data_IF_735828568034
#
_entry.id   IF_735828568034
#
_cell.length_a   1.000
_cell.length_b   1.000
_cell.length_c   1.000
_cell.angle_alpha   90.00
_cell.angle_beta   90.00
_cell.angle_gamma   90.00
#
_symmetry.space_group_name_H-M   'P 1'
#
loop_
_entity.id
_entity.type
_entity.pdbx_description
1 polymer ?
#
# COMPACT_ATOMS: atom_id res chain seq x y z
N UNK A 1 6.84 31.71 1.73
CA UNK A 1 6.55 30.43 1.13
C UNK A 1 6.89 29.15 1.87
N UNK A 2 6.47 29.45 3.10
CA UNK A 2 6.65 28.52 4.19
C UNK A 2 5.74 27.57 4.72
N UNK A 3 4.60 27.94 4.38
CA UNK A 3 3.48 27.01 5.08
C UNK A 3 2.89 26.39 4.31
N UNK A 4 3.31 25.86 3.36
CA UNK A 4 3.45 24.73 2.26
C UNK A 4 4.17 23.58 2.62
N UNK A 5 5.56 23.69 2.61
CA UNK A 5 6.16 22.71 3.08
C UNK A 5 6.34 22.03 4.35
N UNK A 6 5.65 22.65 4.83
CA UNK A 6 4.92 22.03 6.49
C UNK A 6 3.99 21.55 6.26
N UNK A 7 3.07 21.39 5.70
CA UNK A 7 1.77 20.71 5.03
C UNK A 7 2.09 19.42 4.22
N UNK A 8 3.70 19.91 3.24
CA UNK A 8 3.87 18.53 2.97
C UNK A 8 4.71 17.68 3.57
N UNK A 9 5.66 18.31 4.30
CA UNK A 9 6.36 17.33 5.63
C UNK A 9 4.80 16.41 6.17
N UNK A 10 4.18 17.21 7.20
CA UNK A 10 2.96 16.88 7.52
C UNK A 10 2.18 15.00 6.91
N UNK A 11 1.58 15.99 5.51
CA UNK A 11 1.63 14.61 4.90
C UNK A 11 2.71 13.57 4.28
N UNK A 12 3.77 13.82 4.70
CA UNK A 12 4.96 12.88 4.14
C UNK A 12 5.08 11.89 5.38
N UNK A 13 5.15 12.64 6.86
CA UNK A 13 5.31 11.90 8.03
C UNK A 13 3.63 10.86 7.96
N UNK A 14 2.64 11.28 7.77
CA UNK A 14 1.58 10.95 7.63
C UNK A 14 1.72 9.13 6.76
N UNK A 15 2.53 9.60 5.60
CA UNK A 15 2.68 8.84 4.72
C UNK A 15 4.28 7.75 4.60
N UNK A 16 4.53 7.70 5.50
CA UNK A 16 6.10 7.44 5.67
C UNK A 16 5.88 5.97 6.49
N UNK A 17 4.74 5.45 6.17
CA UNK A 17 4.10 4.05 6.38
C UNK A 17 3.32 3.38 5.42
N UNK A 18 3.70 3.49 4.19
CA UNK A 18 3.00 3.30 2.77
C UNK A 18 3.28 1.15 3.05
N UNK A 19 2.71 0.99 4.10
CA UNK A 19 2.77 -0.53 4.19
C UNK A 19 1.19 -1.07 3.92
N UNK A 20 0.87 -2.56 4.14
CA UNK A 20 -0.16 -2.72 3.26
C UNK A 20 -1.60 -2.79 4.38
N UNK A 21 -1.92 -2.17 4.13
CA UNK A 21 -3.41 -2.21 5.02
C UNK A 21 -3.29 -1.05 6.01
N UNK A 22 -4.66 -0.48 6.19
CA UNK A 22 -5.62 -0.82 5.52
C UNK A 22 -6.45 0.33 4.95
N UNK A 23 -7.84 0.65 4.35
CA UNK A 23 -8.73 1.17 4.35
C UNK A 23 -8.83 2.49 4.80
N UNK A 24 -7.75 3.06 4.97
CA UNK A 24 -7.80 4.36 6.09
C UNK A 24 -7.56 5.70 5.15
N UNK A 25 -8.47 6.49 5.06
CA UNK A 25 -8.42 7.64 4.26
C UNK A 25 -9.35 8.52 5.28
N UNK A 26 -9.10 10.25 4.82
CA UNK A 26 -10.17 10.68 5.77
C UNK A 26 -11.24 11.02 5.34
N UNK A 27 -12.43 10.55 5.82
CA UNK A 27 -14.13 11.26 5.41
C UNK A 27 -14.58 11.82 6.30
N UNK A 28 -15.53 12.55 5.49
CA UNK A 28 -16.39 13.13 6.55
C UNK A 28 -17.77 12.77 6.38
N UNK A 29 -17.69 10.83 5.65
CA UNK A 29 -18.76 10.31 6.41
C UNK A 29 -18.74 9.49 7.69
N UNK A 30 -19.63 9.18 8.50
CA UNK A 30 -20.09 8.95 10.07
C UNK A 30 -19.56 7.33 9.75
N UNK A 31 -18.03 6.62 9.22
CA UNK A 31 -17.87 5.56 9.58
C UNK A 31 -16.09 5.67 9.71
N UNK A 32 -15.98 6.48 10.63
CA UNK A 32 -14.38 6.98 10.81
C UNK A 32 -14.45 5.33 11.52
N UNK A 33 -15.01 5.06 12.72
CA UNK A 33 -15.02 3.66 13.49
C UNK A 33 -14.83 2.17 12.61
N UNK A 34 -15.21 2.14 11.15
CA UNK A 34 -15.04 1.19 10.47
C UNK A 34 -13.68 1.07 9.89
N UNK A 35 -12.57 2.51 9.58
CA UNK A 35 -11.24 2.61 8.79
C UNK A 35 -10.42 1.73 9.62
N UNK A 36 -9.45 1.05 9.99
CA UNK A 36 -8.83 0.27 10.98
C UNK A 36 -7.03 1.44 10.74
N UNK A 37 -6.04 1.34 11.14
CA UNK A 37 -4.62 1.43 10.99
C UNK A 37 -4.02 0.25 10.00
N UNK A 38 -4.30 -0.83 10.69
CA UNK A 38 -3.56 -2.05 9.81
C UNK A 38 -2.81 -3.14 11.03
N UNK A 39 -2.21 -3.89 10.34
CA UNK A 39 -1.10 -3.96 11.92
C UNK A 39 0.33 -3.90 11.61
N UNK A 40 1.07 -4.26 12.26
CA UNK A 40 2.28 -3.84 13.06
C UNK A 40 3.36 -3.17 11.80
N UNK A 41 3.68 -2.58 12.02
CA UNK A 41 4.77 -2.27 11.00
C UNK A 41 6.35 -2.75 10.99
N UNK A 42 6.36 -3.30 12.11
CA UNK A 42 7.57 -4.26 12.80
C UNK A 42 7.70 -5.55 12.19
N UNK A 43 6.34 -6.20 12.15
CA UNK A 43 6.32 -7.49 11.90
C UNK A 43 6.73 -7.43 9.88
N UNK A 44 6.18 -6.71 9.22
CA UNK A 44 6.31 -6.45 7.87
C UNK A 44 7.63 -5.95 7.37
N UNK A 45 8.50 -5.44 8.22
CA UNK A 45 9.78 -4.92 8.40
C UNK A 45 10.88 -6.18 8.57
N UNK A 46 10.55 -6.91 9.84
CA UNK A 46 10.99 -7.97 10.04
C UNK A 46 10.91 -9.49 9.05
N UNK A 47 9.97 -9.32 8.43
CA UNK A 47 9.30 -10.11 6.97
C UNK A 47 10.36 -9.74 5.78
N UNK A 48 10.69 -8.60 5.40
CA UNK A 48 11.53 -7.71 4.21
C UNK A 48 13.11 -8.37 4.36
N UNK A 49 13.39 -7.93 5.60
CA UNK A 49 14.94 -7.88 6.17
C UNK A 49 15.15 -9.42 6.39
N UNK A 50 14.13 -10.57 6.35
CA UNK A 50 14.63 -11.95 6.81
C UNK A 50 15.55 -12.58 5.42
N UNK A 51 15.52 -13.83 6.13
CA UNK A 51 16.78 -14.49 4.95
C UNK A 51 15.82 -16.12 5.19
N UNK A 52 14.71 -15.96 4.55
CA UNK A 52 13.91 -17.29 5.05
C UNK A 52 13.97 -17.81 3.26
N UNK A 53 13.79 -19.16 3.75
CA UNK A 53 13.92 -20.43 2.55
C UNK A 53 12.54 -19.75 1.50
N UNK A 54 12.10 -20.53 0.63
CA UNK A 54 11.45 -20.39 -0.60
C UNK A 54 9.81 -20.80 0.24
N UNK A 55 9.87 -21.83 1.07
CA UNK A 55 8.97 -22.33 1.59
C UNK A 55 8.59 -21.91 2.76
N UNK A 56 9.13 -21.00 3.42
CA UNK A 56 9.27 -20.00 4.78
C UNK A 56 8.74 -18.71 4.61
N UNK A 57 9.19 -18.31 3.25
CA UNK A 57 8.44 -17.37 2.86
C UNK A 57 7.41 -16.87 2.46
N UNK A 58 6.91 -18.16 1.81
CA UNK A 58 5.57 -18.18 1.01
C UNK A 58 4.79 -18.35 2.37
N UNK A 59 4.64 -18.90 2.93
CA UNK A 59 4.12 -19.21 4.49
C UNK A 59 3.64 -18.25 5.30
N UNK A 60 5.12 -17.39 5.85
CA UNK A 60 4.93 -15.89 6.64
C UNK A 60 3.84 -15.14 5.59
N UNK A 61 4.64 -14.96 4.43
CA UNK A 61 3.83 -14.29 3.14
C UNK A 61 2.17 -14.32 3.37
N UNK A 62 1.78 -15.61 3.69
CA UNK A 62 0.41 -15.87 3.51
C UNK A 62 -0.37 -15.47 4.68
N UNK A 63 0.32 -15.92 5.62
CA UNK A 63 -0.34 -15.32 7.17
C UNK A 63 -0.16 -14.00 7.23
N UNK A 64 0.64 -13.10 7.19
CA UNK A 64 0.88 -11.75 7.08
C UNK A 64 -0.24 -11.38 5.41
N UNK A 65 -0.57 -11.72 4.73
CA UNK A 65 -1.15 -11.57 3.87
C UNK A 65 -2.96 -11.51 4.22
N UNK A 66 -2.97 -12.94 4.96
CA UNK A 66 -4.34 -13.32 5.34
C UNK A 66 -4.85 -12.16 6.64
N UNK A 67 -3.93 -11.96 7.38
CA UNK A 67 -4.34 -10.82 8.37
C UNK A 67 -4.22 -9.28 7.83
N UNK A 68 -4.17 -9.29 7.08
CA UNK A 68 -4.14 -7.94 6.21
C UNK A 68 -5.41 -7.94 5.72
N UNK A 69 -5.95 -9.32 4.72
CA UNK A 69 -7.07 -8.93 4.18
C UNK A 69 -8.30 -9.38 5.41
N UNK A 70 -8.00 -10.00 6.41
CA UNK A 70 -9.23 -9.93 7.39
C UNK A 70 -8.98 -8.53 7.52
N UNK A 71 -8.16 -7.37 7.85
CA UNK A 71 -8.43 -6.14 8.74
C UNK A 71 -9.57 -5.31 7.78
N UNK A 72 -8.73 -5.32 6.24
CA UNK A 72 -9.38 -4.69 4.93
C UNK A 72 -10.87 -5.25 4.98
N UNK A 73 -11.58 -6.74 5.32
CA UNK A 73 -12.74 -7.19 5.31
C UNK A 73 -13.52 -6.73 6.19
N UNK A 74 -12.93 -6.58 7.28
CA UNK A 74 -13.79 -6.11 9.15
C UNK A 74 -14.08 -4.67 8.55
N UNK A 75 -13.32 -4.09 7.91
CA UNK A 75 -13.41 -2.31 7.80
C UNK A 75 -14.67 -2.55 6.41
N UNK A 76 -14.63 -3.29 5.44
CA UNK A 76 -16.00 -2.69 4.14
C UNK A 76 -16.72 -3.62 4.97
N UNK A 77 -17.16 -4.97 5.79
CA UNK A 77 -18.19 -5.30 6.36
C UNK A 77 -18.66 -4.31 6.99
N UNK A 78 -17.98 -3.32 7.96
CA UNK A 78 -18.17 -2.39 8.96
C UNK A 78 -18.92 -1.36 8.16
N UNK A 79 -18.46 -1.16 7.05
CA UNK A 79 -18.82 0.51 5.86
C UNK A 79 -20.23 0.07 5.59
N UNK A 80 -20.34 -0.87 5.09
CA UNK A 80 -22.12 -1.74 4.72
C UNK A 80 -22.70 -2.08 5.53
N UNK A 81 -22.20 -2.62 6.99
CA UNK A 81 -23.64 -2.74 7.76
C UNK A 81 -23.85 -1.17 8.40
N UNK A 82 -23.25 -0.10 8.12
CA UNK A 82 -23.28 1.00 8.56
C UNK A 82 -24.43 1.72 7.74
N UNK A 83 -25.11 0.97 7.01
CA UNK A 83 -26.99 1.29 6.56
C UNK A 83 -26.41 3.02 5.69
N UNK A 84 -25.42 3.39 4.88
CA UNK A 84 -24.78 4.48 4.26
C UNK A 84 -26.24 4.82 3.24
N UNK A 85 -26.17 6.05 3.31
CA UNK A 85 -27.53 6.44 2.61
C UNK A 85 -26.63 6.51 0.95
N UNK A 86 -27.29 6.15 -0.49
CA UNK A 86 -26.96 6.40 -1.24
C UNK A 86 -25.82 7.77 -1.72
N UNK A 87 -26.43 8.88 -1.27
CA UNK A 87 -25.43 10.49 -1.01
C UNK A 87 -24.27 10.38 -0.57
N UNK A 88 -24.00 9.45 0.70
CA UNK A 88 -23.47 9.03 1.80
C UNK A 88 -22.19 8.18 1.09
N UNK A 89 -22.79 7.45 0.01
CA UNK A 89 -21.96 6.47 0.10
C UNK A 89 -20.82 6.91 -1.51
N UNK A 90 -21.87 8.04 -1.91
CA UNK A 90 -20.87 8.70 -3.12
C UNK A 90 -19.97 9.58 -2.49
N UNK A 91 -20.33 10.74 -1.47
CA UNK A 91 -19.00 11.00 -0.90
C UNK A 91 -18.38 10.04 -0.43
N UNK A 92 -18.12 9.64 -0.14
CA UNK A 92 -17.37 8.30 0.42
C UNK A 92 -16.38 7.73 -1.08
N UNK A 93 -16.45 7.21 -2.23
CA UNK A 93 -16.34 6.90 -3.29
C UNK A 93 -15.33 7.97 -3.55
N UNK A 94 -15.61 9.18 -3.53
CA UNK A 94 -15.32 10.87 -3.69
C UNK A 94 -14.22 10.99 -2.72
N UNK A 95 -14.35 10.28 -1.27
CA UNK A 95 -13.17 10.77 -0.65
C UNK A 95 -11.88 9.42 -0.45
N UNK A 96 -12.34 8.42 -1.40
CA UNK A 96 -11.64 7.40 -0.84
C UNK A 96 -10.39 7.49 -2.94
N UNK A 97 -11.53 8.27 -3.69
CA UNK A 97 -10.85 8.05 -4.96
C UNK A 97 -9.61 9.64 -4.70
N UNK A 98 -10.41 10.21 -3.94
CA UNK A 98 -9.46 11.77 -3.74
C UNK A 98 -7.62 10.98 -2.98
N UNK A 99 -8.19 9.96 -1.72
CA UNK A 99 -6.87 9.38 -1.27
C UNK A 99 -5.96 8.88 -2.23
N UNK A 100 -6.84 7.73 -3.19
CA UNK A 100 -5.98 7.24 -4.48
C UNK A 100 -4.77 8.30 -5.15
N UNK A 101 -5.59 9.50 -5.37
CA UNK A 101 -4.90 10.26 -5.94
C UNK A 101 -3.63 11.26 -5.59
N UNK A 102 -3.84 11.12 -3.85
CA UNK A 102 -2.63 11.40 -2.99
C UNK A 102 -1.94 10.63 -2.95
N UNK A 103 -2.19 9.49 -3.12
CA UNK A 103 -0.72 8.01 -2.78
C UNK A 103 -0.53 8.05 -4.41
N UNK A 104 -1.13 8.39 -5.62
CA UNK A 104 -0.48 7.96 -7.03
C UNK A 104 0.67 8.95 -6.82
N UNK A 105 0.61 10.46 -6.43
CA UNK A 105 0.95 11.27 -6.52
C UNK A 105 2.31 11.32 -5.69
N UNK A 106 2.69 10.31 -3.93
CA UNK A 106 3.20 10.59 -3.11
C UNK A 106 3.95 8.86 -4.02
N UNK A 107 3.08 8.39 -4.23
CA UNK A 107 4.47 7.24 -5.25
C UNK A 107 4.82 7.54 -6.75
N UNK A 108 4.70 8.73 -7.15
CA UNK A 108 5.08 9.11 -8.36
C UNK A 108 6.57 10.44 -7.81
N UNK A 109 6.30 10.97 -6.78
CA UNK A 109 7.38 11.20 -6.33
C UNK A 109 8.81 10.32 -5.67
N UNK A 110 8.51 9.22 -5.11
CA UNK A 110 8.79 7.99 -5.05
C UNK A 110 9.51 7.59 -5.93
N UNK A 111 9.05 7.21 -6.78
CA UNK A 111 9.39 6.75 -7.85
C UNK A 111 10.63 7.35 -9.10
N UNK A 112 9.86 8.97 -8.89
CA UNK A 112 11.42 9.63 -9.51
C UNK A 112 12.44 9.99 -8.70
N UNK A 113 12.16 9.92 -7.27
CA UNK A 113 13.84 9.80 -6.23
C UNK A 113 14.46 8.45 -6.84
N UNK A 114 14.03 7.57 -6.62
CA UNK A 114 14.52 5.82 -6.77
C UNK A 114 15.06 6.57 -8.08
N UNK A 115 14.39 6.43 -9.30
CA UNK A 115 15.10 6.69 -10.66
C UNK A 115 15.65 8.13 -10.89
N UNK A 116 15.88 8.95 -9.97
CA UNK A 116 16.94 10.09 -10.01
C UNK A 116 18.34 9.71 -11.20
N UNK A 117 18.80 10.46 -11.80
CA UNK A 117 20.28 10.05 -12.27
C UNK A 117 21.15 9.90 -11.51
N UNK A 118 20.76 10.54 -10.17
CA UNK A 118 21.74 10.27 -8.82
C UNK A 118 22.11 9.42 -8.55
N UNK A 119 21.01 8.61 -8.38
CA UNK A 119 20.77 6.84 -7.77
C UNK A 119 21.10 6.20 -9.01
N UNK A 120 20.21 6.50 -10.33
CA UNK A 120 20.36 5.43 -11.69
C UNK A 120 22.01 5.63 -12.07
N UNK A 121 22.60 6.27 -12.32
CA UNK A 121 24.31 6.29 -12.47
C UNK A 121 25.02 4.65 -11.81
N UNK A 122 24.24 4.96 -10.27
CA UNK A 122 25.18 3.85 -9.45
C UNK A 122 24.60 2.42 -9.64
N UNK A 123 23.44 2.03 -10.73
CA UNK A 123 22.73 0.84 -10.75
C UNK A 123 23.49 0.38 -12.47
N UNK A 124 23.77 -0.41 -12.26
CA UNK A 124 24.18 -1.79 -13.64
C UNK A 124 22.90 -1.73 -14.58
N UNK A 125 22.57 -2.02 -15.50
CA UNK A 125 21.63 -1.85 -16.53
C UNK A 125 20.56 -3.05 -15.79
N UNK A 126 21.41 -4.44 -15.42
CA UNK A 126 20.20 -5.26 -14.52
C UNK A 126 19.68 -4.72 -13.67
N UNK A 127 20.39 -3.91 -12.38
CA UNK A 127 19.61 -3.29 -11.45
C UNK A 127 18.59 -2.92 -11.55
N UNK A 128 18.97 -1.52 -12.57
CA UNK A 128 17.93 -0.38 -13.05
C UNK A 128 16.12 -1.16 -13.58
N UNK A 129 16.82 -1.89 -14.26
CA UNK A 129 15.91 -2.97 -15.09
C UNK A 129 14.89 -3.47 -14.01
N UNK A 130 15.73 -4.31 -12.76
CA UNK A 130 14.85 -4.80 -11.58
C UNK A 130 14.41 -3.98 -11.03
N UNK A 131 14.70 -2.41 -10.93
CA UNK A 131 13.74 -1.48 -10.21
C UNK A 131 12.90 -1.07 -10.59
N UNK A 132 12.69 -0.72 -12.56
CA UNK A 132 11.75 -0.38 -12.97
C UNK A 132 10.61 -1.35 -13.11
N UNK A 133 11.08 -2.83 -13.13
CA UNK A 133 9.78 -3.47 -12.90
C UNK A 133 9.17 -4.05 -11.48
N UNK A 134 9.93 -3.40 -10.55
CA UNK A 134 9.32 -3.71 -9.24
C UNK A 134 8.58 -2.46 -8.93
N UNK A 135 8.85 -1.06 -9.72
CA UNK A 135 7.59 -0.07 -9.45
C UNK A 135 6.25 -0.63 -10.38
N UNK A 136 6.75 -1.21 -11.40
CA UNK A 136 5.62 -1.07 -12.75
C UNK A 136 4.76 -2.17 -11.94
N UNK A 137 5.39 -3.19 -11.37
CA UNK A 137 4.33 -3.98 -10.72
C UNK A 137 3.99 -3.68 -9.60
N UNK A 138 4.80 -2.85 -8.87
CA UNK A 138 4.02 -2.06 -7.00
C UNK A 138 2.79 -1.55 -7.63
N UNK A 139 2.65 -0.26 -9.08
CA UNK A 139 1.75 -0.12 -9.48
C UNK A 139 0.48 -0.57 -9.53
N UNK A 140 0.87 -1.49 -10.85
CA UNK A 140 -0.41 -2.52 -11.21
C UNK A 140 -1.07 -3.20 -9.98
N UNK A 141 -0.25 -3.26 -8.78
CA UNK A 141 -0.98 -4.13 -7.95
C UNK A 141 -2.07 -3.42 -7.03
N UNK A 142 -1.20 -1.91 -6.43
CA UNK A 142 -2.39 -1.34 -5.40
C UNK A 142 -3.26 -0.49 -6.62
N UNK A 143 -2.94 -0.54 -7.63
CA UNK A 143 -4.51 0.01 -8.55
C UNK A 143 -5.41 -1.32 -8.11
N UNK A 144 -5.00 -2.06 -8.72
CA UNK A 144 -5.81 -3.86 -8.17
C UNK A 144 -6.89 -3.63 -7.01
N UNK A 145 -5.66 -3.19 -5.57
CA UNK A 145 -6.34 -3.29 -4.75
C UNK A 145 -7.03 -2.07 -4.50
N UNK A 146 -6.83 -0.87 -4.89
CA UNK A 146 -7.97 0.17 -5.27
C UNK A 146 -9.11 -0.09 -5.64
N UNK A 147 -9.21 -0.57 -6.98
CA UNK A 147 -10.54 -1.09 -7.52
C UNK A 147 -11.08 -1.96 -6.87
N UNK A 148 -10.54 -3.05 -6.09
CA UNK A 148 -11.37 -4.16 -5.27
C UNK A 148 -11.70 -3.28 -4.06
N UNK A 149 -11.34 -2.60 -3.39
CA UNK A 149 -12.15 -1.89 -1.95
C UNK A 149 -13.00 -0.88 -3.03
N UNK A 150 -12.89 -0.18 -4.31
CA UNK A 150 -14.08 0.94 -4.75
C UNK A 150 -15.46 0.13 -5.07
N UNK A 151 -14.98 -1.11 -5.81
CA UNK A 151 -16.04 -2.06 -5.61
C UNK A 151 -16.82 -2.81 -4.51
N UNK A 152 -15.91 -2.95 -3.34
CA UNK A 152 -16.65 -3.58 -2.42
C UNK A 152 -17.77 -2.52 -1.60
N UNK A 153 -17.28 -1.30 -1.79
CA UNK A 153 -17.60 -0.24 -1.06
C UNK A 153 -18.59 0.18 -2.29
N UNK A 154 -19.05 0.18 -3.24
CA UNK A 154 -19.90 0.64 -4.36
C UNK A 154 -21.08 -0.56 -4.83
N UNK A 155 -20.63 -1.46 -4.67
CA UNK A 155 -21.76 -2.90 -5.75
C UNK A 155 -21.80 -4.20 -4.30
N UNK A 156 -20.79 -4.55 -4.06
CA UNK A 156 -21.10 -6.13 -3.20
C UNK A 156 -19.41 -6.30 -2.68
N UNK A 157 -19.48 -6.42 -0.86
CA UNK A 157 -18.44 -7.11 -0.38
C UNK A 157 -17.24 -8.09 -1.32
N UNK A 158 -16.67 -7.89 -2.20
CA UNK A 158 -15.40 -8.82 -2.59
C UNK A 158 -14.91 -9.95 -1.43
N UNK A 159 -14.59 -10.94 -1.77
CA UNK A 159 -14.15 -12.13 -1.21
C UNK A 159 -12.95 -12.10 -0.50
N UNK A 160 -12.61 -12.42 0.79
CA UNK A 160 -11.37 -12.06 1.00
C UNK A 160 -10.35 -12.43 0.58
N UNK A 161 -10.16 -13.26 -0.17
CA UNK A 161 -9.35 -14.16 -1.07
C UNK A 161 -8.81 -13.59 -1.69
N UNK A 162 -9.87 -12.10 -2.56
CA UNK A 162 -9.06 -11.12 -3.40
C UNK A 162 -8.22 -10.45 -3.13
N UNK A 163 -8.58 -9.64 -1.92
CA UNK A 163 -7.29 -8.56 -0.93
C UNK A 163 -6.06 -9.87 -0.53
N UNK A 164 -6.23 -11.11 0.19
CA UNK A 164 -5.36 -11.90 0.32
C UNK A 164 -4.37 -12.31 -0.58
N UNK A 165 -4.81 -12.36 -2.31
CA UNK A 165 -4.05 -13.03 -2.81
C UNK A 165 -3.65 -11.58 -3.50
N UNK A 166 -3.45 -10.01 -3.09
CA UNK A 166 -3.12 -8.95 -3.71
C UNK A 166 -2.17 -8.65 -2.57
N UNK A 167 -2.21 -8.50 -1.29
CA UNK A 167 -1.38 -8.29 -0.30
C UNK A 167 -0.20 -9.32 -0.72
N UNK A 168 -0.53 -10.80 -0.59
CA UNK A 168 0.79 -11.74 -1.00
C UNK A 168 1.36 -10.93 -2.03
N UNK A 169 1.21 -11.09 -3.42
CA UNK A 169 1.44 -10.53 -4.19
C UNK A 169 2.71 -9.34 -4.19
N UNK A 170 1.70 -8.35 -3.59
CA UNK A 170 2.63 -7.10 -2.60
C UNK A 170 3.68 -7.54 -1.64
N UNK A 171 3.93 -8.55 -0.93
CA UNK A 171 4.28 -8.84 0.32
C UNK A 171 5.41 -9.31 -0.63
N UNK A 172 5.55 -10.21 -1.38
CA UNK A 172 6.03 -11.42 -2.51
C UNK A 172 7.50 -10.20 -3.24
N UNK A 173 6.58 -9.30 -3.39
CA UNK A 173 7.11 -8.54 -4.96
C UNK A 173 8.29 -7.53 -3.88
N UNK A 174 7.56 -7.32 -2.79
CA UNK A 174 8.88 -6.02 -2.24
C UNK A 174 10.22 -6.94 -1.54
N UNK A 175 9.50 -8.52 -1.24
CA UNK A 175 10.72 -8.92 -0.41
C UNK A 175 11.61 -9.30 -1.67
N UNK A 176 11.48 -9.82 -2.67
CA UNK A 176 12.17 -10.24 -3.62
C UNK A 176 13.18 -9.08 -4.36
N UNK A 177 12.33 -7.61 -4.42
CA UNK A 177 13.28 -6.67 -4.61
C UNK A 177 14.14 -6.66 -3.31
N UNK A 178 14.01 -6.46 -2.40
CA UNK A 178 14.28 -6.48 -0.73
C UNK A 178 15.79 -7.19 -1.49
N UNK A 179 15.63 -8.63 -1.20
CA UNK A 179 16.96 -9.21 -1.18
C UNK A 179 18.01 -9.34 -2.26
N UNK A 180 17.40 -8.35 -3.65
CA UNK A 180 18.13 -8.22 -4.80
C UNK A 180 18.48 -6.39 -5.11
N UNK A 181 18.17 -5.98 -4.51
CA UNK A 181 18.74 -4.22 -4.37
C UNK A 181 19.73 -4.00 -3.88
N UNK A 182 20.23 -3.28 -4.09
CA UNK A 182 22.09 -2.60 -3.72
C UNK A 182 21.54 -1.44 -2.48
N UNK A 183 22.34 -1.88 -1.72
CA UNK A 183 21.73 -1.56 -0.08
C UNK A 183 22.12 0.23 -0.11
N UNK A 184 22.24 0.71 -1.08
CA UNK A 184 22.05 1.90 -0.40
C UNK A 184 20.29 2.80 -1.35
N UNK A 185 19.90 1.42 -1.97
CA UNK A 185 18.45 1.60 -2.31
C UNK A 185 17.58 1.33 -0.84
N UNK A 186 17.93 -0.02 -0.23
CA UNK A 186 17.62 -0.31 0.73
C UNK A 186 17.29 0.64 1.69
N UNK A 187 17.80 1.45 2.36
CA UNK A 187 17.52 2.63 3.03
C UNK A 187 16.23 3.17 3.19
N UNK A 188 15.81 3.45 1.19
CA UNK A 188 14.74 4.22 1.17
C UNK A 188 13.42 3.29 0.80
N UNK A 189 13.66 2.11 1.03
CA UNK A 189 12.97 0.79 0.92
C UNK A 189 11.81 0.68 2.05
N UNK A 190 11.82 1.46 3.14
CA UNK A 190 11.36 1.28 4.56
C UNK A 190 10.89 2.83 4.51
N UNK A 191 11.23 3.64 3.86
CA UNK A 191 10.94 5.40 4.38
C UNK A 191 9.77 5.38 3.24
#
# INVERSE_FOLDING_TARGET
>A
MRSNFLILLFLLFAFSSGFASPLFFPTKVKISKCLSQGSGQKELKDFYTSKYSPEERTKVAEDLALLEAKSMHQSLECIRMSGLTKEETENLLQDHSHFKEIEDLLFSYYENFLLSDEKTIRLSAYEEKNLKTFIDAKRELMERLHQAEQQSISEKLLPISTFQNIYMALFLQHWEFYQTAPDFLKEGLFD
#
